data_IF_265791442451
#
_entry.id   IF_265791442451
#
_cell.length_a   1.000
_cell.length_b   1.000
_cell.length_c   1.000
_cell.angle_alpha   90.00
_cell.angle_beta   90.00
_cell.angle_gamma   90.00
#
_symmetry.space_group_name_H-M   'P 1'
#
loop_
_entity.id
_entity.type
_entity.pdbx_description
1 polymer ?
#
# COMPACT_ATOMS: atom_id res chain seq x y z
N UNK A 1 -8.56 -14.08 -2.24
CA UNK A 1 -10.20 -13.32 -2.68
C UNK A 1 -9.44 -12.59 -3.88
N UNK A 2 -9.90 -12.46 -5.12
CA UNK A 2 -9.47 -11.39 -6.24
C UNK A 2 -10.51 -10.45 -6.30
N UNK A 3 -10.23 -9.40 -6.20
CA UNK A 3 -11.46 -8.41 -6.29
C UNK A 3 -12.10 -8.44 -7.52
N UNK A 4 -13.26 -7.86 -8.04
CA UNK A 4 -13.31 -7.87 -9.11
C UNK A 4 -12.50 -7.23 -9.96
N UNK A 5 -12.79 -6.74 -11.39
CA UNK A 5 -12.25 -5.75 -12.42
C UNK A 5 -12.09 -4.72 -11.95
N UNK A 6 -11.18 -3.46 -11.69
CA UNK A 6 -11.80 -1.78 -11.44
C UNK A 6 -12.72 -1.98 -10.73
N UNK A 7 -12.63 -2.87 -9.29
CA UNK A 7 -12.61 -2.38 -7.43
C UNK A 7 -11.30 -2.55 -7.11
N UNK A 8 -11.14 -1.51 -6.23
CA UNK A 8 -10.02 -0.99 -5.56
C UNK A 8 -10.63 -1.00 -4.26
N UNK A 9 -9.88 -1.89 -3.04
CA UNK A 9 -10.37 -1.77 -1.39
C UNK A 9 -10.31 -0.51 -1.01
N UNK A 10 -11.16 -0.08 -0.30
CA UNK A 10 -11.17 1.38 0.44
C UNK A 10 -11.20 0.70 1.65
N UNK A 11 -10.01 1.20 2.65
CA UNK A 11 -9.58 0.66 3.80
C UNK A 11 -10.21 1.97 4.62
N UNK A 12 -10.69 1.40 5.97
CA UNK A 12 -11.53 2.74 6.56
C UNK A 12 -10.51 2.35 8.01
N UNK A 13 -9.48 3.61 8.59
CA UNK A 13 -9.07 3.16 10.28
C UNK A 13 -9.99 4.48 10.97
N UNK A 14 -10.88 4.13 11.82
CA UNK A 14 -11.60 5.70 12.66
C UNK A 14 -11.93 5.13 14.57
N UNK A 15 -11.73 5.97 15.03
CA UNK A 15 -12.17 5.99 16.59
C UNK A 15 -13.30 6.26 16.80
N UNK A 16 -14.30 5.74 15.99
CA UNK A 16 -15.88 6.30 15.98
C UNK A 16 -16.27 7.35 16.64
N UNK A 17 -15.14 8.57 16.81
CA UNK A 17 -15.69 9.84 16.86
C UNK A 17 -15.27 10.93 16.00
N UNK A 18 -13.75 11.45 16.31
CA UNK A 18 -13.85 12.44 15.15
C UNK A 18 -12.20 12.31 14.43
N UNK A 19 -12.51 10.94 14.38
CA UNK A 19 -10.94 10.69 13.23
C UNK A 19 -11.21 9.63 12.71
N UNK A 20 -11.69 10.15 11.33
CA UNK A 20 -12.54 9.25 9.67
C UNK A 20 -11.54 8.81 8.89
N UNK A 21 -10.65 7.99 8.94
CA UNK A 21 -9.24 8.22 8.08
C UNK A 21 -10.14 7.22 6.89
N UNK A 22 -10.00 7.42 5.65
CA UNK A 22 -10.52 6.59 4.49
C UNK A 22 -9.24 6.59 3.27
N UNK A 23 -8.42 5.25 2.97
CA UNK A 23 -7.88 5.46 2.01
C UNK A 23 -8.02 4.35 1.40
N UNK A 24 -7.44 4.43 -0.38
CA UNK A 24 -8.12 3.56 -1.45
C UNK A 24 -6.55 4.12 -2.56
N UNK A 25 -6.65 2.88 -3.04
CA UNK A 25 -5.72 2.90 -4.61
C UNK A 25 -6.57 3.55 -5.97
N UNK A 26 -6.13 4.10 -6.48
CA UNK A 26 -6.49 4.21 -8.09
C UNK A 26 -6.16 2.94 -8.93
N UNK A 27 -6.46 3.29 -10.65
CA UNK A 27 -6.44 2.32 -11.23
C UNK A 27 -4.31 2.69 -11.82
N UNK A 28 -4.34 3.98 -11.40
CA UNK A 28 -2.77 4.18 -11.42
C UNK A 28 -1.77 4.27 -10.57
N UNK A 29 -2.31 3.19 -9.71
CA UNK A 29 -1.01 2.86 -8.28
C UNK A 29 -0.68 3.99 -7.77
N UNK A 30 -1.86 5.06 -7.70
CA UNK A 30 -2.35 6.24 -6.78
C UNK A 30 -2.93 5.54 -5.51
N UNK A 31 -1.73 5.64 -4.53
CA UNK A 31 -2.88 5.82 -2.71
C UNK A 31 -3.34 7.12 -2.78
N UNK A 32 -4.94 7.59 -2.20
CA UNK A 32 -5.28 8.52 -2.32
C UNK A 32 -5.83 8.64 -0.54
N UNK A 33 -5.90 9.80 0.04
CA UNK A 33 -6.50 9.74 1.60
C UNK A 33 -7.21 10.53 1.44
N UNK A 34 -8.39 10.47 2.45
CA UNK A 34 -8.99 11.70 3.36
C UNK A 34 -9.33 11.30 4.58
N UNK A 35 -9.45 12.64 5.45
CA UNK A 35 -9.74 12.86 6.81
C UNK A 35 -11.05 13.63 6.85
N UNK A 36 -12.10 12.44 7.43
CA UNK A 36 -13.03 13.19 7.80
C UNK A 36 -13.29 13.64 9.50
N UNK A 37 -13.80 14.63 9.54
CA UNK A 37 -14.31 15.07 11.27
C UNK A 37 -16.00 14.43 11.31
N UNK A 38 -16.52 14.54 12.53
CA UNK A 38 -17.64 14.04 12.77
C UNK A 38 -17.98 12.76 12.01
N UNK A 39 -18.90 11.98 12.81
CA UNK A 39 -19.29 10.80 12.25
C UNK A 39 -20.35 10.66 11.14
N UNK A 40 -20.73 11.86 11.13
CA UNK A 40 -22.18 12.53 9.29
C UNK A 40 -21.94 12.69 8.51
N UNK A 41 -20.14 13.39 8.65
CA UNK A 41 -19.45 13.08 7.21
C UNK A 41 -19.53 12.22 6.82
N UNK A 42 -18.51 11.15 7.29
CA UNK A 42 -18.31 9.74 7.17
C UNK A 42 -18.95 8.60 6.92
N UNK A 43 -20.26 8.69 7.43
CA UNK A 43 -21.01 7.70 6.80
C UNK A 43 -21.69 8.30 5.61
N UNK A 44 -21.85 9.50 5.08
CA UNK A 44 -22.22 10.44 4.04
C UNK A 44 -21.31 10.03 3.16
N UNK A 45 -19.97 10.03 3.35
CA UNK A 45 -19.01 9.43 2.43
C UNK A 45 -18.75 7.58 1.83
N UNK A 46 -19.26 6.86 3.01
CA UNK A 46 -19.60 5.38 2.95
C UNK A 46 -20.68 5.39 2.31
N UNK A 47 -21.71 6.01 2.23
CA UNK A 47 -23.00 6.09 1.32
C UNK A 47 -22.74 6.79 0.13
N UNK A 48 -22.66 7.26 -0.06
CA UNK A 48 -21.68 8.18 -1.84
C UNK A 48 -20.88 6.77 -2.53
N UNK A 49 -19.60 6.25 -1.63
CA UNK A 49 -18.82 5.23 -1.73
C UNK A 49 -19.32 3.94 -2.52
N UNK A 50 -20.76 3.44 -1.73
CA UNK A 50 -21.05 2.07 -1.87
C UNK A 50 -22.46 2.42 -3.31
N UNK A 51 -22.83 3.81 -3.36
CA UNK A 51 -23.52 3.75 -4.42
C UNK A 51 -22.95 4.43 -5.71
N UNK A 52 -21.75 4.66 -5.87
CA UNK A 52 -21.18 4.85 -6.95
C UNK A 52 -20.57 3.60 -7.32
N UNK A 53 -20.79 2.43 -7.12
CA UNK A 53 -20.22 1.36 -7.60
C UNK A 53 -21.09 1.10 -8.41
N UNK A 54 -22.36 1.20 -8.35
CA UNK A 54 -23.33 1.07 -9.28
C UNK A 54 -23.35 1.71 -11.20
N UNK A 55 -22.87 2.77 -10.69
CA UNK A 55 -22.44 3.98 -11.96
C UNK A 55 -21.28 4.44 -12.36
N UNK A 56 -20.55 3.76 -13.83
CA UNK A 56 -19.11 3.65 -14.31
C UNK A 56 -18.42 4.99 -14.65
N UNK A 57 -18.76 5.92 -13.73
CA UNK A 57 -18.11 7.72 -13.89
C UNK A 57 -17.28 8.28 -12.54
N UNK A 58 -16.53 8.89 -13.04
CA UNK A 58 -15.61 9.61 -12.19
C UNK A 58 -15.99 10.84 -11.83
N UNK A 59 -16.22 11.31 -10.94
CA UNK A 59 -16.47 12.31 -10.32
C UNK A 59 -16.83 12.68 -8.93
N UNK A 60 -15.88 13.26 -7.83
CA UNK A 60 -16.17 13.65 -6.37
C UNK A 60 -17.24 14.67 -6.25
N UNK A 61 -18.05 14.59 -5.28
CA UNK A 61 -19.14 15.39 -5.40
C UNK A 61 -18.45 16.73 -4.09
N UNK A 62 -18.94 17.49 -4.62
CA UNK A 62 -18.61 19.35 -4.30
C UNK A 62 -18.43 19.15 -2.81
N UNK A 63 -18.79 18.27 -1.98
CA UNK A 63 -18.50 18.51 -0.53
C UNK A 63 -17.29 17.94 0.32
N UNK A 64 -16.33 17.91 -0.23
CA UNK A 64 -15.11 17.16 0.55
C UNK A 64 -14.26 18.31 0.83
N UNK A 65 -14.26 18.89 2.60
CA UNK A 65 -13.21 19.97 2.95
C UNK A 65 -11.61 19.47 2.75
N UNK A 66 -11.13 19.96 1.67
CA UNK A 66 -9.30 19.69 2.23
C UNK A 66 -9.04 19.51 0.96
N UNK A 67 -7.76 19.70 0.77
CA UNK A 67 -6.91 18.94 -0.51
C UNK A 67 -6.60 17.64 0.22
N UNK A 68 -6.78 16.62 -1.12
CA UNK A 68 -6.47 15.18 -1.11
C UNK A 68 -4.81 15.09 -0.69
N UNK A 69 -4.44 14.29 0.42
CA UNK A 69 -2.34 13.84 0.25
C UNK A 69 -2.31 12.16 -1.24
N UNK A 70 -2.08 12.85 -2.01
CA UNK A 70 -1.72 12.17 -2.94
C UNK A 70 0.03 11.72 -3.41
N UNK A 71 -0.08 10.68 -2.94
CA UNK A 71 1.29 9.76 -2.99
C UNK A 71 1.29 8.42 -3.91
N UNK A 72 2.49 8.63 -4.32
CA UNK A 72 2.94 8.10 -5.98
C UNK A 72 3.28 6.80 -4.67
N UNK A 73 2.14 5.68 -4.78
CA UNK A 73 3.48 4.72 -4.32
C UNK A 73 4.86 4.13 -5.26
N UNK A 74 5.23 4.26 -6.29
CA UNK A 74 6.22 4.21 -6.81
C UNK A 74 7.37 4.71 -6.16
N UNK A 75 7.21 6.14 -5.53
CA UNK A 75 7.90 6.80 -5.14
C UNK A 75 8.35 5.82 -3.75
N UNK A 76 7.63 4.90 -2.93
CA UNK A 76 7.87 4.07 -2.05
C UNK A 76 8.05 2.72 -1.88
N UNK A 77 8.51 1.81 -3.16
CA UNK A 77 8.70 0.74 -3.75
C UNK A 77 10.65 0.60 -3.54
N UNK A 78 11.21 -0.06 -3.58
CA UNK A 78 12.57 -0.41 -3.00
C UNK A 78 12.98 -0.12 -4.76
N UNK A 79 13.70 0.65 -5.30
CA UNK A 79 14.24 1.10 -6.73
C UNK A 79 15.27 -0.63 -6.52
N UNK A 80 15.15 -1.19 -7.88
CA UNK A 80 16.14 -2.27 -7.96
C UNK A 80 17.70 -1.35 -8.49
N UNK A 81 18.07 -1.38 -7.04
CA UNK A 81 19.49 -0.43 -7.44
C UNK A 81 20.46 -1.32 -7.29
N UNK A 82 20.34 -3.06 -6.37
CA UNK A 82 21.29 -3.47 -6.01
C UNK A 82 21.51 -5.16 -6.57
N UNK A 83 21.79 -4.71 -8.31
CA UNK A 83 21.66 -6.25 -8.89
C UNK A 83 22.50 -7.08 -7.92
N UNK A 84 23.71 -7.03 -7.68
CA UNK A 84 24.84 -7.61 -7.44
C UNK A 84 23.91 -8.74 -6.03
N UNK A 85 23.08 -7.68 -5.13
CA UNK A 85 22.64 -8.31 -3.58
C UNK A 85 21.18 -9.15 -4.57
N UNK A 86 20.51 -9.34 -5.69
CA UNK A 86 19.49 -10.12 -6.06
C UNK A 86 19.90 -11.10 -6.89
N UNK A 87 21.00 -11.13 -7.87
CA UNK A 87 22.34 -11.88 -8.26
C UNK A 87 22.64 -12.90 -7.29
N UNK A 88 23.02 -12.69 -5.94
CA UNK A 88 23.30 -13.38 -5.04
C UNK A 88 22.53 -14.11 -4.41
N UNK A 89 21.28 -13.46 -4.42
CA UNK A 89 20.14 -14.89 -3.49
C UNK A 89 19.97 -15.83 -4.36
N UNK A 90 19.48 -15.21 -6.07
CA UNK A 90 19.35 -16.43 -6.91
C UNK A 90 20.73 -17.19 -7.12
N UNK A 91 22.02 -16.84 -6.68
CA UNK A 91 22.80 -18.15 -7.14
C UNK A 91 22.09 -19.13 -5.72
N UNK A 92 22.30 -18.52 -4.21
CA UNK A 92 21.81 -19.41 -3.52
C UNK A 92 20.54 -20.15 -3.46
N UNK A 93 19.54 -19.73 -4.23
CA UNK A 93 18.30 -20.33 -4.56
C UNK A 93 18.01 -21.52 -5.40
N UNK A 94 19.41 -21.21 -6.66
CA UNK A 94 19.78 -22.11 -7.77
C UNK A 94 20.88 -23.51 -6.89
N UNK A 95 21.05 -23.37 -5.44
CA UNK A 95 22.25 -24.31 -4.69
C UNK A 95 20.83 -24.92 -3.88
N UNK A 96 19.65 -24.81 -4.00
CA UNK A 96 19.19 -25.14 -2.74
C UNK A 96 18.91 -26.30 -2.39
N UNK A 97 18.86 -27.57 -3.50
CA UNK A 97 19.31 -28.58 -3.39
C UNK A 97 20.58 -29.31 -2.91
N UNK A 98 21.91 -28.90 -2.94
CA UNK A 98 23.09 -29.18 -2.13
C UNK A 98 23.26 -28.44 -1.11
N UNK A 99 22.56 -27.55 -0.50
CA UNK A 99 22.55 -26.45 0.38
C UNK A 99 21.90 -26.88 1.51
N UNK A 100 22.55 -26.72 2.92
CA UNK A 100 21.97 -27.01 4.28
C UNK A 100 20.35 -26.33 4.30
N UNK A 101 19.39 -26.75 4.69
CA UNK A 101 18.36 -25.78 4.99
C UNK A 101 18.07 -24.74 6.05
N UNK A 102 18.64 -24.85 6.77
CA UNK A 102 19.46 -23.74 7.82
C UNK A 102 20.24 -22.43 7.19
N UNK A 103 20.83 -23.00 6.69
CA UNK A 103 21.96 -21.95 5.64
C UNK A 103 21.22 -20.83 4.73
N UNK A 104 20.53 -22.06 3.98
CA UNK A 104 19.26 -20.68 2.88
C UNK A 104 18.35 -20.34 3.76
N UNK A 105 18.05 -20.71 5.04
CA UNK A 105 16.76 -19.85 5.57
C UNK A 105 17.04 -18.64 6.11
N UNK A 106 18.57 -18.49 6.79
CA UNK A 106 19.39 -17.17 7.27
C UNK A 106 19.70 -16.46 6.04
N UNK A 107 19.77 -16.80 5.02
CA UNK A 107 20.22 -15.99 3.75
C UNK A 107 19.27 -15.17 3.04
N UNK A 108 17.92 -16.10 2.73
CA UNK A 108 16.60 -15.36 2.74
C UNK A 108 16.38 -14.41 3.73
N UNK A 109 16.72 -14.41 4.97
CA UNK A 109 16.28 -13.59 6.38
C UNK A 109 17.19 -12.69 6.13
N UNK A 110 18.11 -12.62 5.92
CA UNK A 110 19.28 -11.56 5.49
C UNK A 110 19.10 -10.58 4.20
N UNK A 111 18.31 -10.79 3.34
CA UNK A 111 18.30 -10.58 2.04
C UNK A 111 16.61 -9.94 2.35
N UNK A 112 16.10 -10.34 2.95
CA UNK A 112 14.06 -9.82 3.14
C UNK A 112 14.94 -8.30 4.63
N UNK A 113 15.38 -8.73 4.98
CA UNK A 113 16.01 -7.71 5.82
C UNK A 113 16.57 -6.44 5.28
N UNK A 114 17.42 -6.61 4.31
CA UNK A 114 18.08 -5.78 3.16
C UNK A 114 17.24 -5.04 2.72
N UNK A 115 16.51 -5.62 1.74
CA UNK A 115 15.08 -5.20 1.17
C UNK A 115 13.81 -4.64 1.74
N UNK A 116 13.98 -5.09 3.30
CA UNK A 116 12.92 -4.10 3.76
C UNK A 116 13.34 -2.62 4.60
N UNK A 117 15.38 -2.62 4.17
CA UNK A 117 15.28 -1.48 4.83
C UNK A 117 15.70 -0.25 3.85
N UNK A 118 16.46 -1.39 2.52
CA UNK A 118 16.55 -0.13 1.49
C UNK A 118 14.96 0.37 1.13
N UNK A 119 13.79 0.07 1.38
CA UNK A 119 12.40 0.55 1.58
C UNK A 119 12.65 2.22 1.60
N UNK A 120 11.94 2.82 0.85
CA UNK A 120 12.13 4.44 1.53
C UNK A 120 11.14 4.54 2.65
N UNK A 121 9.83 3.76 2.53
CA UNK A 121 9.24 3.71 4.01
C UNK A 121 9.75 3.44 5.08
N UNK A 122 10.91 2.23 5.18
CA UNK A 122 11.45 2.16 6.85
C UNK A 122 12.31 2.99 7.23
N UNK A 123 12.88 4.03 5.90
CA UNK A 123 14.08 5.13 6.53
C UNK A 123 12.70 6.39 6.91
N UNK A 124 11.47 6.17 7.09
CA UNK A 124 11.08 7.40 7.39
C UNK A 124 10.04 7.01 8.50
N UNK A 125 9.97 5.70 9.00
CA UNK A 125 9.00 5.17 10.14
C UNK A 125 10.11 5.45 11.47
N UNK A 126 11.54 5.48 11.50
CA UNK A 126 12.34 5.88 12.50
C UNK A 126 13.39 6.91 12.83
N UNK A 127 13.18 7.61 11.49
CA UNK A 127 13.44 9.66 11.88
C UNK A 127 12.72 10.23 12.49
#
# INVERSE_FOLDING_TARGET
MKAPLNCYPLSLLTDLNDHWHFSWFSDKHVLTQVTLQYPKNAFRFIEAAVLRRTESAPLPPSFIPGPFKTIKVDDFLPQPDDDRVEEMMERYELMADVVEPEFLMARRMEYAQHVVQSMPMYAHMYA
#
